data_IF_335097321473
#
_entry.id   IF_335097321473
#
_cell.length_a   1.000
_cell.length_b   1.000
_cell.length_c   1.000
_cell.angle_alpha   90.00
_cell.angle_beta   90.00
_cell.angle_gamma   90.00
#
_symmetry.space_group_name_H-M   'P 1'
#
loop_
_entity.id
_entity.type
_entity.pdbx_description
1 polymer ?
#
# COMPACT_ATOMS: atom_id res chain seq x y z
N UNK A 1 -4.03 -31.91 2.81
CA UNK A 1 -5.14 -31.67 2.76
C UNK A 1 -5.02 -30.54 1.27
N UNK A 2 -5.99 -31.35 0.09
CA UNK A 2 -5.31 -30.94 -0.93
C UNK A 2 -7.12 -29.54 -1.17
N UNK A 3 -6.45 -28.13 -1.11
CA UNK A 3 -7.26 -27.51 -1.00
C UNK A 3 -7.60 -26.98 -2.81
N UNK A 4 -8.68 -27.86 -3.68
CA UNK A 4 -9.00 -27.87 -4.95
C UNK A 4 -10.26 -27.12 -4.54
N UNK A 5 -10.50 -25.85 -4.44
CA UNK A 5 -11.40 -24.59 -4.65
C UNK A 5 -11.17 -24.52 -6.16
N UNK A 6 -11.44 -24.98 -7.11
CA UNK A 6 -12.12 -24.32 -8.21
C UNK A 6 -12.69 -23.58 -8.14
N UNK A 7 -12.47 -22.17 -8.56
CA UNK A 7 -13.22 -20.98 -9.18
C UNK A 7 -14.03 -21.25 -9.29
N UNK A 8 -15.66 -21.57 -9.45
CA UNK A 8 -16.43 -21.31 -10.26
C UNK A 8 -16.89 -20.75 -11.08
N UNK A 9 -17.35 -19.35 -9.74
CA UNK A 9 -17.35 -18.12 -10.71
C UNK A 9 -16.65 -17.61 -10.28
N UNK A 10 -16.19 -16.17 -10.82
CA UNK A 10 -15.43 -14.90 -10.45
C UNK A 10 -16.48 -14.26 -9.43
N UNK A 11 -17.49 -14.13 -10.22
CA UNK A 11 -18.64 -12.97 -9.65
C UNK A 11 -18.90 -13.03 -8.34
N UNK A 12 -19.28 -14.49 -8.13
CA UNK A 12 -19.41 -15.10 -6.66
C UNK A 12 -18.49 -14.94 -5.24
N UNK A 13 -17.00 -14.87 -6.15
CA UNK A 13 -16.58 -15.19 -5.12
C UNK A 13 -16.09 -13.51 -4.99
N UNK A 14 -16.21 -12.72 -6.05
CA UNK A 14 -15.88 -11.07 -5.56
C UNK A 14 -17.35 -10.68 -4.53
N UNK A 15 -18.45 -10.94 -4.60
CA UNK A 15 -19.19 -11.38 -3.74
C UNK A 15 -19.34 -11.33 -2.17
N UNK A 16 -18.39 -12.59 -2.27
CA UNK A 16 -18.17 -13.27 -0.93
C UNK A 16 -16.87 -12.41 -0.24
N UNK A 17 -15.88 -11.95 -1.31
CA UNK A 17 -15.36 -10.96 -0.61
C UNK A 17 -15.66 -9.74 -0.31
N UNK A 18 -16.58 -9.05 -1.26
CA UNK A 18 -17.15 -8.01 -0.56
C UNK A 18 -18.20 -7.99 0.60
N UNK A 19 -18.73 -9.07 1.18
CA UNK A 19 -19.59 -9.53 1.92
C UNK A 19 -18.48 -9.53 3.59
N UNK A 20 -17.29 -10.61 3.34
CA UNK A 20 -16.41 -10.36 3.89
C UNK A 20 -15.63 -9.14 4.62
N UNK A 21 -15.70 -8.22 3.35
CA UNK A 21 -14.84 -6.96 3.78
C UNK A 21 -15.88 -6.18 4.68
N UNK A 22 -17.38 -6.08 4.51
CA UNK A 22 -18.32 -5.41 4.98
C UNK A 22 -18.58 -6.54 6.54
N UNK A 23 -18.67 -7.36 6.74
CA UNK A 23 -18.75 -8.48 8.38
C UNK A 23 -17.42 -8.02 9.04
N UNK A 24 -16.36 -8.01 8.65
CA UNK A 24 -14.89 -7.49 9.23
C UNK A 24 -15.24 -5.94 9.37
N UNK A 25 -15.81 -5.46 8.46
CA UNK A 25 -16.02 -3.58 9.20
C UNK A 25 -16.70 -3.44 9.95
N UNK A 26 -18.26 -4.37 10.34
CA UNK A 26 -19.00 -3.86 11.41
C UNK A 26 -18.33 -4.93 12.72
N UNK A 27 -18.39 -5.71 12.60
CA UNK A 27 -17.38 -6.73 13.74
C UNK A 27 -16.18 -5.71 14.47
N UNK A 28 -15.52 -5.62 13.52
CA UNK A 28 -14.05 -4.36 14.48
C UNK A 28 -14.51 -3.18 14.83
N UNK A 29 -15.74 -2.32 14.22
CA UNK A 29 -16.06 -1.21 14.80
C UNK A 29 -14.95 -0.80 14.05
N UNK A 30 -15.00 -1.24 12.58
CA UNK A 30 -14.02 0.09 11.04
C UNK A 30 -14.71 1.60 11.01
N UNK A 31 -14.03 1.98 10.77
CA UNK A 31 -14.67 3.28 10.19
C UNK A 31 -14.50 3.44 9.01
N UNK A 32 -13.16 3.43 7.88
CA UNK A 32 -12.75 3.16 6.85
C UNK A 32 -11.82 2.20 6.19
N UNK A 33 -11.65 2.02 4.85
CA UNK A 33 -10.81 1.62 4.01
C UNK A 33 -9.61 2.21 3.86
N UNK A 34 -8.81 1.56 4.22
CA UNK A 34 -7.35 2.86 3.48
C UNK A 34 -6.13 1.92 2.78
N UNK A 35 -6.03 2.10 1.43
CA UNK A 35 -5.54 1.02 0.13
C UNK A 35 -4.77 2.10 -0.36
N UNK A 36 -2.84 1.47 -0.25
CA UNK A 36 -2.26 2.23 -1.20
C UNK A 36 -2.07 1.56 -2.59
N UNK A 37 -1.97 2.43 -3.97
CA UNK A 37 -2.06 1.44 -5.23
C UNK A 37 -0.87 2.49 -5.58
N UNK A 38 -0.32 1.23 -6.26
CA UNK A 38 1.06 0.94 -6.67
C UNK A 38 0.66 0.89 -8.58
N UNK A 39 -0.38 1.42 -8.91
CA UNK A 39 -0.45 0.99 -10.10
C UNK A 39 -0.19 -0.64 -11.11
N UNK A 40 0.03 -1.35 -10.19
CA UNK A 40 -0.24 -2.38 -10.24
C UNK A 40 -1.50 -3.51 -9.98
N UNK A 41 -1.79 -4.45 -10.87
CA UNK A 41 -3.36 -5.35 -10.58
C UNK A 41 -3.63 -5.42 -9.38
N UNK A 42 -3.07 -6.16 -8.55
CA UNK A 42 -3.36 -6.49 -6.95
C UNK A 42 -3.98 -5.14 -6.43
N UNK A 43 -3.05 -4.10 -6.35
CA UNK A 43 -3.61 -3.20 -5.46
C UNK A 43 -5.19 -2.34 -6.20
N UNK A 44 -4.78 -2.65 -7.56
CA UNK A 44 -6.44 -1.77 -8.56
C UNK A 44 -7.57 -3.14 -7.86
N UNK A 45 -7.08 -4.60 -7.98
CA UNK A 45 -8.62 -5.08 -7.33
C UNK A 45 -8.89 -5.00 -6.18
N UNK A 46 -8.26 -5.11 -4.88
CA UNK A 46 -7.91 -4.32 -3.37
C UNK A 46 -8.88 -3.25 -3.55
N UNK A 47 -8.48 -2.44 -4.39
CA UNK A 47 -9.26 -0.76 -4.10
C UNK A 47 -9.95 -0.82 -4.36
N UNK A 48 -10.57 -1.63 -5.84
CA UNK A 48 -12.11 -2.16 -6.09
C UNK A 48 -13.07 -2.75 -5.42
N UNK A 49 -12.30 -3.78 -4.49
CA UNK A 49 -13.11 -4.83 -4.10
C UNK A 49 -13.60 -3.81 -2.49
N UNK A 50 -12.64 -3.06 -2.14
CA UNK A 50 -13.06 -2.01 -1.24
C UNK A 50 -14.07 -0.88 -1.33
N UNK A 51 -14.39 -0.32 -2.64
CA UNK A 51 -14.86 0.50 -3.05
C UNK A 51 -16.66 -0.07 -3.40
N UNK A 52 -16.80 -1.50 -4.10
CA UNK A 52 -17.90 -2.14 -3.95
C UNK A 52 -18.55 -2.32 -2.60
N UNK A 53 -17.72 -2.48 -1.63
CA UNK A 53 -18.51 -2.72 -0.46
C UNK A 53 -19.51 -1.35 0.01
N UNK A 54 -19.12 -0.11 -0.53
CA UNK A 54 -20.16 0.92 -0.43
C UNK A 54 -19.94 1.45 1.18
N UNK A 55 -18.60 1.40 1.67
CA UNK A 55 -18.09 1.82 3.04
C UNK A 55 -17.21 2.85 2.18
N UNK A 56 -17.20 4.01 3.61
CA UNK A 56 -15.84 4.75 2.83
C UNK A 56 -14.49 4.19 3.21
N UNK A 57 -13.82 4.41 1.83
CA UNK A 57 -12.75 3.74 1.38
C UNK A 57 -11.28 5.05 0.35
N UNK A 58 -10.17 5.23 1.17
CA UNK A 58 -9.58 6.45 1.35
C UNK A 58 -8.47 5.36 0.07
N UNK A 59 -8.30 5.77 -1.31
CA UNK A 59 -7.36 5.10 -1.82
C UNK A 59 -6.33 5.87 -2.49
N UNK A 60 -4.60 5.53 -1.74
CA UNK A 60 -3.88 6.68 -1.48
C UNK A 60 -3.02 6.15 -2.33
N UNK A 61 -2.71 6.97 -3.30
CA UNK A 61 -1.48 7.18 -4.92
C UNK A 61 -0.14 7.89 -3.59
N UNK A 62 0.94 7.17 -3.69
CA UNK A 62 2.05 7.55 -2.75
C UNK A 62 3.50 7.93 -3.59
N UNK A 63 3.32 8.51 -5.14
CA UNK A 63 4.61 8.41 -5.99
C UNK A 63 5.69 8.83 -5.07
N UNK A 64 6.69 8.34 -5.44
CA UNK A 64 8.61 8.64 -4.51
C UNK A 64 9.35 8.61 -5.55
N UNK A 65 8.94 8.95 -6.78
CA UNK A 65 9.97 9.10 -8.13
C UNK A 65 9.25 9.53 -8.90
N UNK A 66 9.02 10.95 -9.43
CA UNK A 66 8.30 11.41 -10.36
C UNK A 66 8.47 10.69 -12.06
N UNK A 67 8.99 10.07 -12.24
CA UNK A 67 9.67 9.68 -13.60
C UNK A 67 8.98 7.95 -13.97
N UNK A 68 8.29 7.68 -13.05
CA UNK A 68 7.55 6.22 -13.19
C UNK A 68 6.30 6.31 -13.78
N UNK A 69 5.95 5.51 -15.21
CA UNK A 69 4.84 4.75 -15.48
C UNK A 69 3.32 4.73 -14.82
N UNK A 70 4.15 4.08 -13.55
CA UNK A 70 3.13 3.61 -12.33
C UNK A 70 2.68 4.70 -11.27
N UNK A 71 3.27 5.68 -11.10
CA UNK A 71 2.47 6.66 -10.67
C UNK A 71 1.26 7.34 -11.59
N UNK A 72 1.91 7.12 -12.84
CA UNK A 72 0.51 7.82 -13.71
C UNK A 72 -0.75 6.95 -13.82
N UNK A 73 -0.28 5.41 -13.99
CA UNK A 73 -1.40 4.61 -13.76
C UNK A 73 -2.27 4.49 -12.50
N UNK A 74 -1.35 4.75 -11.29
CA UNK A 74 -2.22 4.38 -10.23
C UNK A 74 -3.23 5.92 -9.84
N UNK A 75 -2.85 6.77 -10.27
CA UNK A 75 -3.54 8.25 -10.16
C UNK A 75 -4.65 8.18 -11.38
N UNK A 76 -4.70 7.52 -12.16
CA UNK A 76 -5.97 7.02 -13.18
C UNK A 76 -7.03 6.22 -12.57
N UNK A 77 -5.66 5.28 -12.18
CA UNK A 77 -7.07 4.28 -11.12
C UNK A 77 -7.50 4.99 -10.53
N UNK A 78 -7.23 5.54 -9.05
CA UNK A 78 -7.71 6.02 -8.16
C UNK A 78 -8.49 7.11 -8.45
N UNK A 79 -8.57 7.93 -9.63
CA UNK A 79 -9.66 9.03 -10.00
C UNK A 79 -10.79 8.39 -10.46
N UNK A 80 -10.97 7.28 -11.47
CA UNK A 80 -12.05 6.25 -11.77
C UNK A 80 -12.26 6.06 -10.68
N UNK A 81 -11.95 4.96 -9.59
CA UNK A 81 -12.81 4.69 -8.91
C UNK A 81 -13.25 5.54 -8.10
N UNK A 82 -13.36 6.93 -7.63
CA UNK A 82 -13.51 8.50 -6.89
C UNK A 82 -14.60 8.26 -7.94
N UNK A 83 -14.22 8.84 -9.14
CA UNK A 83 -15.70 9.40 -10.28
C UNK A 83 -17.06 8.10 -10.43
N UNK A 84 -16.24 6.88 -9.95
CA UNK A 84 -17.17 5.72 -9.90
C UNK A 84 -18.06 5.34 -8.41
N UNK A 85 -17.35 5.74 -7.57
CA UNK A 85 -18.11 5.32 -6.72
C UNK A 85 -17.89 6.31 -5.30
N UNK A 86 -19.02 7.09 -4.73
CA UNK A 86 -19.49 8.29 -3.76
C UNK A 86 -18.39 7.68 -2.70
N UNK A 87 -18.35 6.62 -2.35
CA UNK A 87 -17.84 6.32 -0.98
C UNK A 87 -16.16 6.28 -1.00
N UNK A 88 -15.76 6.37 -2.11
CA UNK A 88 -14.36 6.58 -2.19
C UNK A 88 -13.68 8.10 -2.42
N UNK A 89 -13.10 7.83 -1.70
CA UNK A 89 -11.76 9.45 -1.37
C UNK A 89 -10.42 9.09 -2.01
N UNK A 90 -10.05 9.38 -2.69
CA UNK A 90 -8.84 9.68 -3.52
C UNK A 90 -7.77 10.70 -2.82
N UNK A 91 -6.56 10.02 -2.37
CA UNK A 91 -5.68 11.19 -1.95
C UNK A 91 -4.07 11.07 -2.52
N UNK A 92 -3.61 11.76 -2.81
CA UNK A 92 -2.11 11.96 -2.68
C UNK A 92 -1.35 12.58 -2.29
N UNK A 93 -0.13 11.69 -2.05
CA UNK A 93 0.85 12.46 -1.19
C UNK A 93 2.31 11.89 -1.60
N UNK A 94 2.80 12.87 -1.96
CA UNK A 94 4.44 12.83 -2.95
C UNK A 94 5.39 12.99 -1.79
N UNK A 95 5.74 11.67 -1.85
CA UNK A 95 6.82 11.49 -0.74
C UNK A 95 8.22 11.45 -1.16
N UNK A 96 8.64 12.25 -2.37
CA UNK A 96 10.30 12.25 -2.51
C UNK A 96 11.15 12.93 -1.43
N UNK A 97 10.58 14.06 -1.81
CA UNK A 97 11.17 14.89 -0.39
C UNK A 97 11.15 14.31 1.15
N UNK A 98 10.32 13.64 1.37
CA UNK A 98 10.26 13.12 3.03
C UNK A 98 11.26 11.86 2.52
N UNK A 99 11.81 11.09 1.81
CA UNK A 99 12.70 10.00 1.15
C UNK A 99 13.56 10.41 1.39
N UNK A 100 13.94 12.27 1.00
CA UNK A 100 15.33 12.46 0.51
C UNK A 100 15.57 13.10 1.71
N UNK A 101 14.82 13.83 2.31
CA UNK A 101 15.52 14.03 3.83
C UNK A 101 15.80 12.98 5.20
N UNK A 102 14.84 11.79 4.94
CA UNK A 102 15.60 10.53 6.10
C UNK A 102 16.45 10.06 5.58
N UNK A 103 16.84 10.01 3.94
CA UNK A 103 18.12 9.89 3.24
C UNK A 103 19.23 11.15 3.89
N UNK A 104 19.59 11.87 3.72
CA UNK A 104 20.52 12.78 4.02
C UNK A 104 20.49 12.90 5.75
N UNK A 105 19.17 12.89 6.21
CA UNK A 105 19.82 12.87 7.95
C UNK A 105 20.47 11.51 7.83
N UNK A 106 20.63 10.15 7.41
CA UNK A 106 21.61 9.12 7.82
C UNK A 106 22.81 9.77 7.06
N UNK A 107 23.36 9.83 5.93
CA UNK A 107 24.30 10.59 5.31
C UNK A 107 25.01 11.50 6.14
N UNK A 108 24.25 12.17 6.75
CA UNK A 108 25.09 13.19 7.89
C UNK A 108 25.33 12.70 9.21
N UNK A 109 24.63 12.29 9.49
CA UNK A 109 24.89 11.16 10.90
C UNK A 109 26.50 10.27 10.50
N UNK A 110 26.33 9.61 9.74
CA UNK A 110 27.42 8.91 9.37
C UNK A 110 29.08 9.79 9.03
N UNK A 111 28.90 10.84 8.25
CA UNK A 111 30.11 11.63 8.30
C UNK A 111 30.51 12.42 9.36
N UNK A 112 29.56 12.89 10.64
CA UNK A 112 29.41 13.41 11.93
C UNK A 112 30.01 12.41 12.92
N UNK A 113 30.03 11.05 12.65
CA UNK A 113 30.71 9.95 13.51
C UNK A 113 32.10 9.37 12.70
N UNK A 114 32.43 9.84 11.23
CA UNK A 114 33.88 9.25 11.13
C UNK A 114 33.71 8.07 10.29
N UNK A 115 32.54 8.04 9.93
CA UNK A 115 32.34 6.63 9.24
C UNK A 115 32.46 7.22 7.87
N UNK A 116 32.31 5.96 6.99
CA UNK A 116 32.47 6.05 5.26
C UNK A 116 30.88 6.15 4.74
N UNK A 117 30.53 7.05 4.04
CA UNK A 117 29.09 7.81 3.93
C UNK A 117 28.71 6.46 2.92
N UNK A 118 29.53 5.71 2.53
CA UNK A 118 28.67 4.33 1.51
C UNK A 118 28.50 3.06 2.68
N UNK A 119 28.75 3.48 4.01
CA UNK A 119 28.65 2.51 4.68
C UNK A 119 27.15 2.35 5.47
N UNK A 120 26.55 3.70 5.01
CA UNK A 120 25.20 3.77 5.78
C UNK A 120 23.91 4.20 4.60
N UNK A 121 24.07 4.06 3.33
CA UNK A 121 23.90 4.67 2.69
C UNK A 121 22.88 3.22 1.58
N UNK A 122 23.54 2.44 1.97
CA UNK A 122 22.38 0.94 1.31
C UNK A 122 22.55 1.04 0.38
N UNK A 123 22.57 -0.11 -0.42
CA UNK A 123 21.98 -0.84 -2.11
C UNK A 123 21.04 -0.67 -2.56
N UNK A 124 20.48 -0.38 -3.13
CA UNK A 124 19.28 -0.48 -4.27
C UNK A 124 17.89 -0.93 -3.47
N UNK A 125 18.86 -2.08 -3.27
CA UNK A 125 17.52 -3.20 -2.54
C UNK A 125 17.00 -2.36 -1.58
N UNK A 126 17.69 -2.24 -0.34
CA UNK A 126 17.97 -0.99 1.12
C UNK A 126 17.03 -0.03 0.61
N UNK A 127 17.45 0.86 -0.37
CA UNK A 127 16.74 1.82 -0.42
C UNK A 127 14.65 1.69 -1.01
N UNK A 128 14.78 0.59 -1.72
CA UNK A 128 13.30 0.54 -2.23
C UNK A 128 12.89 0.07 -1.19
N UNK A 129 13.78 -1.18 -0.22
CA UNK A 129 12.72 -1.41 1.35
C UNK A 129 12.04 -0.35 2.14
N UNK A 130 13.33 0.53 2.20
CA UNK A 130 13.12 2.10 2.75
C UNK A 130 11.65 2.69 2.20
N UNK A 131 11.89 2.84 1.11
CA UNK A 131 10.62 3.64 0.22
C UNK A 131 9.02 2.81 0.45
N UNK A 132 9.33 1.48 0.29
CA UNK A 132 7.57 0.71 0.75
C UNK A 132 7.80 1.11 2.26
N UNK A 133 8.47 0.95 3.38
CA UNK A 133 8.12 1.47 4.71
C UNK A 133 7.40 2.99 4.94
N UNK A 134 8.66 4.09 3.95
CA UNK A 134 7.52 5.04 4.29
C UNK A 134 6.38 5.39 3.96
N UNK A 135 5.95 4.55 2.62
CA UNK A 135 4.60 4.30 2.30
C UNK A 135 3.68 3.41 3.06
N UNK A 136 4.32 2.58 4.35
CA UNK A 136 3.24 2.14 5.21
C UNK A 136 2.93 2.70 6.20
N UNK A 137 4.08 3.48 6.71
CA UNK A 137 4.04 4.47 7.72
C UNK A 137 2.96 5.38 7.01
N UNK A 138 2.85 6.09 6.04
CA UNK A 138 1.55 7.46 5.70
C UNK A 138 0.55 6.51 5.84
N UNK A 139 0.05 5.13 5.14
CA UNK A 139 -1.64 4.22 5.10
C UNK A 139 -1.47 4.34 6.32
N UNK A 140 -0.41 3.90 7.46
CA UNK A 140 -1.20 3.42 9.11
C UNK A 140 -1.39 5.21 9.81
N UNK A 141 -0.33 6.12 9.21
CA UNK A 141 -0.77 7.63 9.78
C UNK A 141 -2.68 7.74 9.26
N UNK A 142 -2.72 7.38 8.34
CA UNK A 142 -4.06 8.11 7.56
C UNK A 142 -4.94 6.97 8.28
N UNK A 143 -4.95 5.44 8.25
CA UNK A 143 -5.84 5.17 9.08
C UNK A 143 -6.26 5.18 10.68
N UNK A 144 -5.01 5.72 11.07
CA UNK A 144 -5.14 5.75 12.91
C UNK A 144 -5.94 6.81 12.66
N UNK A 145 -5.98 8.18 11.92
CA UNK A 145 -6.40 9.76 11.60
C UNK A 145 -8.36 9.26 10.95
N UNK A 146 -8.29 7.91 10.27
CA UNK A 146 -9.54 7.96 9.85
C UNK A 146 -10.23 6.93 10.90
N UNK A 147 -9.71 6.27 11.87
CA UNK A 147 -10.18 5.30 12.20
C UNK A 147 -10.48 4.05 11.61
N UNK A 148 -9.96 4.00 10.43
CA UNK A 148 -9.60 2.63 9.54
C UNK A 148 -8.65 1.63 9.92
N UNK A 149 -8.76 0.95 8.36
CA UNK A 149 -7.83 0.08 8.50
C UNK A 149 -7.02 0.25 7.37
N UNK A 150 -5.84 -0.56 7.18
CA UNK A 150 -5.18 -0.28 6.06
C UNK A 150 -5.08 -2.04 5.57
N UNK A 151 -5.81 -1.85 4.48
CA UNK A 151 -5.82 -2.87 3.69
C UNK A 151 -5.16 -3.49 2.68
N UNK A 152 -4.28 -4.73 2.71
CA UNK A 152 -2.84 -5.28 2.37
C UNK A 152 -3.21 -5.85 0.86
N UNK A 153 -2.34 -5.24 -0.11
CA UNK A 153 -1.91 -5.54 -1.50
C UNK A 153 -1.45 -6.43 -1.58
N UNK A 154 -0.69 -7.39 -0.77
CA UNK A 154 0.33 -8.48 -1.08
C UNK A 154 -0.95 -9.74 -1.51
N UNK A 155 0.02 -10.21 -2.28
CA UNK A 155 -0.08 -11.99 -3.07
C UNK A 155 0.62 -12.76 -1.85
N UNK A 156 0.27 -14.09 -2.02
CA UNK A 156 0.96 -15.04 -1.62
C UNK A 156 2.41 -15.45 -2.12
N UNK A 157 2.32 -14.96 -3.39
CA UNK A 157 4.09 -14.98 -3.97
C UNK A 157 4.95 -14.31 -3.74
N UNK A 158 4.52 -13.11 -2.93
CA UNK A 158 5.09 -12.00 -2.33
C UNK A 158 5.77 -11.96 -0.70
N UNK A 159 4.93 -12.93 -0.02
CA UNK A 159 5.21 -13.25 1.24
C UNK A 159 6.59 -14.04 1.39
N UNK A 160 6.85 -15.00 0.24
CA UNK A 160 7.88 -15.73 0.51
C UNK A 160 9.15 -14.65 -0.02
N UNK A 161 8.77 -13.95 -0.79
CA UNK A 161 9.99 -12.56 -1.24
C UNK A 161 10.72 -11.68 -0.24
N UNK A 162 9.34 -11.13 0.67
CA UNK A 162 9.55 -9.68 1.27
C UNK A 162 10.05 -10.14 2.66
N UNK A 163 9.97 -11.56 3.64
CA UNK A 163 10.52 -11.59 4.27
C UNK A 163 12.28 -12.03 4.74
N UNK A 164 12.23 -11.17 5.08
CA UNK A 164 14.24 -11.03 5.65
C UNK A 164 14.43 -12.53 5.51
N UNK A 165 15.47 -12.92 4.87
CA UNK A 165 15.80 -14.05 5.52
C UNK A 165 16.74 -13.90 6.43
N UNK A 166 16.28 -14.63 7.79
CA UNK A 166 17.20 -14.05 9.00
C UNK A 166 18.07 -15.15 8.77
N UNK A 167 19.66 -14.47 9.14
CA UNK A 167 20.90 -15.17 9.16
C UNK A 167 20.40 -15.82 10.43
N UNK A 168 20.54 -17.25 10.05
CA UNK A 168 20.95 -18.14 11.31
C UNK A 168 21.92 -17.95 12.49
#
# INVERSE_FOLDING_TARGET
MTCKTRIESYEDLTDDIVRWLKDYYWMHNIKSFVVGVSGGIDSAVVSSLCARTGLPTYVVCMPLDSTHANSRLSEEHAKKLADQYENVTNLMFELSTTYDHFHHAIEWWSESLFYDRREFTGDELTNANTKARIRMMTLYQIAGTKKGIVVGTGNLSLIHISEPTRPY
#
